data_IF_710944477190
#
_entry.id   IF_710944477190
#
_cell.length_a   1.000
_cell.length_b   1.000
_cell.length_c   1.000
_cell.angle_alpha   90.00
_cell.angle_beta   90.00
_cell.angle_gamma   90.00
#
_symmetry.space_group_name_H-M   'P 1'
#
loop_
_entity.id
_entity.type
_entity.pdbx_description
1 polymer ?
#
# COMPACT_ATOMS: atom_id res chain seq x y z
N UNK A 1 -14.96 42.61 1.88
CA UNK A 1 -15.78 41.09 1.48
C UNK A 1 -14.94 40.20 0.63
N UNK A 2 -14.42 40.74 -0.43
CA UNK A 2 -13.42 39.84 -0.85
C UNK A 2 -12.57 38.86 0.34
N UNK A 3 -12.17 39.13 0.99
CA UNK A 3 -11.46 38.22 2.20
C UNK A 3 -11.67 36.79 2.72
N UNK A 4 -13.51 37.29 2.81
CA UNK A 4 -14.68 36.25 3.42
C UNK A 4 -14.69 35.29 2.25
N UNK A 5 -14.82 35.71 0.69
CA UNK A 5 -15.25 34.80 0.10
C UNK A 5 -13.93 34.27 -0.25
N UNK A 6 -13.02 34.40 0.02
CA UNK A 6 -10.99 33.76 -0.43
C UNK A 6 -11.13 32.56 0.36
N UNK A 7 -11.76 33.21 1.59
CA UNK A 7 -11.47 32.04 2.75
C UNK A 7 -12.41 30.78 2.72
N UNK A 8 -13.67 31.23 2.49
CA UNK A 8 -14.65 30.35 1.93
C UNK A 8 -14.31 29.54 0.82
N UNK A 9 -14.01 30.03 0.05
CA UNK A 9 -13.30 29.17 -1.23
C UNK A 9 -12.15 27.92 -0.76
N UNK A 10 -11.23 28.78 -0.12
CA UNK A 10 -10.23 28.14 0.57
C UNK A 10 -10.32 26.79 1.26
N UNK A 11 -11.47 26.64 2.19
CA UNK A 11 -11.89 25.57 3.23
C UNK A 11 -12.81 24.42 2.10
N UNK A 12 -13.28 25.57 1.46
CA UNK A 12 -14.29 24.59 0.41
C UNK A 12 -13.45 23.93 -0.55
N UNK A 13 -12.72 24.00 -0.73
CA UNK A 13 -11.11 23.45 -1.54
C UNK A 13 -10.41 22.46 -0.90
N UNK A 14 -10.61 22.44 0.49
CA UNK A 14 -10.02 21.35 1.15
C UNK A 14 -11.01 20.57 1.75
N UNK A 15 -12.17 20.79 1.24
CA UNK A 15 -13.19 19.39 1.47
C UNK A 15 -14.24 19.93 2.41
N UNK A 16 -14.25 21.24 3.54
CA UNK A 16 -15.13 20.98 4.40
C UNK A 16 -16.46 21.58 3.90
N UNK A 17 -17.42 21.59 4.46
CA UNK A 17 -18.64 21.77 3.75
C UNK A 17 -18.82 23.89 4.44
N UNK A 18 -19.26 24.03 3.37
CA UNK A 18 -19.59 25.82 3.49
C UNK A 18 -20.31 26.02 4.62
N UNK A 19 -21.59 25.11 5.22
CA UNK A 19 -22.03 25.70 6.35
C UNK A 19 -21.19 25.47 7.74
N UNK A 20 -20.44 24.52 7.67
CA UNK A 20 -19.35 24.27 8.84
C UNK A 20 -18.35 25.72 9.14
N UNK A 21 -18.01 26.24 7.30
CA UNK A 21 -17.04 27.55 7.73
C UNK A 21 -17.49 28.54 8.34
N UNK A 22 -18.88 28.72 7.47
CA UNK A 22 -19.75 29.87 7.93
C UNK A 22 -19.46 29.97 9.54
N UNK A 23 -20.45 28.77 10.05
CA UNK A 23 -20.32 28.55 11.81
C UNK A 23 -19.53 29.06 12.19
N UNK A 24 -18.05 28.20 11.99
CA UNK A 24 -16.67 28.64 12.34
C UNK A 24 -16.60 30.25 12.15
N UNK A 25 -16.63 31.23 11.15
CA UNK A 25 -16.41 32.05 11.07
C UNK A 25 -17.25 33.16 11.53
N UNK A 26 -18.44 32.93 11.55
CA UNK A 26 -19.13 33.45 12.51
C UNK A 26 -18.83 33.73 13.67
N UNK A 27 -18.59 32.37 14.22
CA UNK A 27 -17.89 32.23 16.22
C UNK A 27 -16.67 32.74 16.33
N UNK A 28 -15.38 32.74 15.01
CA UNK A 28 -14.14 33.41 15.23
C UNK A 28 -14.11 34.65 14.88
N UNK A 29 -15.22 35.11 14.38
CA UNK A 29 -14.58 36.44 13.27
C UNK A 29 -14.08 36.24 12.41
N UNK A 30 -14.40 37.80 11.34
CA UNK A 30 -13.93 37.98 10.12
C UNK A 30 -12.49 37.42 9.77
N UNK A 31 -11.66 38.11 10.82
CA UNK A 31 -10.15 38.28 11.04
C UNK A 31 -9.62 36.97 11.50
N UNK A 32 -10.58 35.97 11.59
CA UNK A 32 -9.78 35.16 12.41
C UNK A 32 -8.47 33.83 11.44
N UNK A 33 -7.25 33.44 11.74
CA UNK A 33 -6.56 32.86 10.98
C UNK A 33 -6.73 32.10 10.67
N UNK A 34 -6.13 31.60 9.36
CA UNK A 34 -6.54 29.76 8.61
C UNK A 34 -6.69 28.90 9.81
N UNK A 35 -5.12 29.09 10.46
CA UNK A 35 -4.96 27.65 10.87
C UNK A 35 -5.81 27.48 12.53
N UNK A 36 -6.60 28.77 13.06
CA UNK A 36 -7.75 28.84 13.79
C UNK A 36 -8.88 28.43 13.22
N UNK A 37 -9.18 28.93 12.14
CA UNK A 37 -10.57 28.31 11.73
C UNK A 37 -10.64 27.01 11.46
N UNK A 38 -9.37 25.83 11.02
CA UNK A 38 -8.93 24.95 10.61
C UNK A 38 -8.81 24.36 12.12
N UNK A 39 -8.23 24.61 13.10
CA UNK A 39 -8.30 23.85 14.35
C UNK A 39 -9.34 23.64 14.75
N UNK A 40 -10.42 24.81 14.54
CA UNK A 40 -11.76 24.58 15.13
C UNK A 40 -12.73 23.89 14.31
N UNK A 41 -12.53 23.18 12.83
CA UNK A 41 -13.63 22.62 11.86
C UNK A 41 -12.54 21.48 12.70
N UNK A 42 -11.82 21.20 12.81
CA UNK A 42 -11.29 19.67 13.72
C UNK A 42 -12.13 19.59 14.91
N UNK A 43 -11.63 20.61 15.89
CA UNK A 43 -12.06 20.21 16.91
C UNK A 43 -13.53 20.19 16.78
N UNK A 44 -14.58 20.44 16.13
CA UNK A 44 -15.97 20.36 15.41
C UNK A 44 -16.01 18.48 14.82
N UNK A 45 -14.80 17.72 14.89
CA UNK A 45 -15.14 16.83 14.36
C UNK A 45 -15.56 16.71 12.86
N UNK A 46 -15.46 17.42 12.14
CA UNK A 46 -15.73 17.92 10.95
C UNK A 46 -14.60 17.15 9.81
N UNK A 47 -14.79 16.31 9.10
CA UNK A 47 -13.98 15.52 8.34
C UNK A 47 -14.48 16.47 6.58
N UNK A 48 -13.62 16.62 5.86
CA UNK A 48 -13.72 17.11 4.39
C UNK A 48 -14.12 16.11 3.71
N UNK A 49 -15.30 16.67 3.35
CA UNK A 49 -16.20 15.30 2.58
C UNK A 49 -15.31 15.18 1.47
N UNK A 50 -14.42 15.53 0.70
CA UNK A 50 -13.32 15.73 -0.52
C UNK A 50 -12.68 13.90 -0.36
N UNK A 51 -12.59 13.84 0.81
CA UNK A 51 -12.49 11.79 1.01
C UNK A 51 -13.51 11.12 1.05
N UNK A 52 -15.05 11.55 0.95
CA UNK A 52 -16.01 10.72 0.64
C UNK A 52 -16.53 10.36 -0.43
N UNK A 53 -16.55 11.12 -1.84
CA UNK A 53 -16.92 10.96 -2.79
C UNK A 53 -16.18 10.28 -4.27
N UNK A 54 -14.53 10.03 -3.06
CA UNK A 54 -14.09 8.90 -3.79
C UNK A 54 -14.17 7.53 -3.44
N UNK A 55 -14.70 6.59 -4.06
CA UNK A 55 -15.09 5.22 -3.51
C UNK A 55 -14.44 4.44 -2.45
N UNK A 56 -14.99 4.93 -1.26
CA UNK A 56 -14.48 4.69 0.11
C UNK A 56 -13.23 3.30 -0.40
N UNK A 57 -11.72 3.79 -0.26
CA UNK A 57 -10.96 3.04 0.32
C UNK A 57 -11.39 2.49 1.61
N UNK A 58 -11.76 1.29 2.05
CA UNK A 58 -11.53 0.99 3.20
C UNK A 58 -10.78 1.42 4.04
N UNK A 59 -11.66 2.05 5.59
CA UNK A 59 -10.23 2.66 6.23
C UNK A 59 -9.88 1.55 7.03
N UNK A 60 -8.20 2.61 6.50
CA UNK A 60 -7.25 2.29 7.24
C UNK A 60 -6.99 1.98 9.02
N UNK A 61 -7.38 0.98 9.30
CA UNK A 61 -7.12 0.88 10.63
C UNK A 61 -5.85 0.27 10.94
N UNK A 62 -4.85 0.93 11.54
CA UNK A 62 -3.45 0.80 12.31
C UNK A 62 -4.40 -0.32 13.01
N UNK A 63 -3.73 -1.57 13.68
CA UNK A 63 -4.23 -2.24 14.44
C UNK A 63 -2.77 -2.98 14.26
N UNK A 64 -2.23 -2.54 15.63
CA UNK A 64 -1.04 -3.52 16.45
C UNK A 64 -1.32 -5.16 15.88
N UNK A 65 -0.17 -5.73 14.83
CA UNK A 65 -0.47 -7.15 14.96
C UNK A 65 -0.43 -7.82 15.70
N UNK A 66 -1.24 -8.21 17.16
CA UNK A 66 -0.82 -9.25 18.08
C UNK A 66 -2.64 -8.88 18.71
N UNK A 67 -2.89 -10.59 18.43
CA UNK A 67 -4.26 -11.35 19.07
C UNK A 67 -5.45 -10.88 18.21
N UNK A 68 -5.83 -12.28 17.98
CA UNK A 68 -7.54 -12.81 17.25
C UNK A 68 -8.55 -12.54 18.46
N UNK A 69 -9.81 -11.35 17.67
CA UNK A 69 -10.63 -11.01 18.59
C UNK A 69 -11.58 -10.86 17.29
N UNK A 70 -12.83 -11.65 16.98
CA UNK A 70 -14.23 -11.09 16.27
C UNK A 70 -14.75 -10.05 16.72
N UNK A 71 -14.81 -9.10 16.10
CA UNK A 71 -16.34 -7.93 15.73
C UNK A 71 -17.13 -8.12 14.60
N UNK A 72 -18.44 -7.66 14.87
CA UNK A 72 -19.24 -8.31 13.41
C UNK A 72 -19.58 -6.98 12.77
N UNK A 73 -20.40 -7.60 11.13
CA UNK A 73 -21.53 -6.86 10.80
C UNK A 73 -20.78 -5.81 9.47
N UNK A 74 -21.41 -6.05 8.29
CA UNK A 74 -22.64 -6.46 8.22
C UNK A 74 -22.63 -7.31 6.28
N UNK A 75 -23.39 -8.46 6.69
CA UNK A 75 -23.74 -8.89 5.53
C UNK A 75 -24.57 -8.39 4.29
N UNK A 76 -23.71 -8.70 2.94
CA UNK A 76 -24.44 -8.70 1.59
C UNK A 76 -23.95 -9.75 0.95
N UNK A 77 -25.05 -11.06 0.77
CA UNK A 77 -25.35 -11.55 -0.37
C UNK A 77 -24.15 -12.78 -0.40
N UNK A 78 -24.50 -13.89 -0.59
CA UNK A 78 -24.07 -15.19 -1.08
C UNK A 78 -23.29 -16.23 -0.32
N UNK A 79 -23.72 -17.38 0.27
CA UNK A 79 -22.94 -18.39 0.97
C UNK A 79 -22.55 -19.05 -0.96
N UNK A 80 -21.25 -19.18 -0.35
CA UNK A 80 -20.46 -20.23 -0.49
C UNK A 80 -19.73 -20.23 0.90
N UNK A 81 -19.06 -21.95 1.02
CA UNK A 81 -18.65 -22.15 1.84
C UNK A 81 -16.86 -22.67 1.00
N UNK A 82 -15.86 -21.75 1.15
CA UNK A 82 -14.87 -21.14 0.38
C UNK A 82 -13.81 -20.46 1.45
N UNK A 83 -13.06 -21.58 2.06
CA UNK A 83 -11.78 -21.36 2.53
C UNK A 83 -10.88 -19.91 2.94
N UNK A 84 -10.32 -19.40 4.07
CA UNK A 84 -10.00 -17.98 4.61
C UNK A 84 -8.65 -17.77 3.45
N UNK A 85 -8.33 -18.54 2.14
CA UNK A 85 -7.29 -18.10 1.57
C UNK A 85 -7.63 -17.05 0.35
N UNK A 86 -9.08 -16.15 1.00
CA UNK A 86 -9.84 -15.39 -0.60
C UNK A 86 -9.50 -13.65 -0.32
N UNK A 87 -8.32 -13.95 0.71
CA UNK A 87 -8.16 -12.09 1.01
C UNK A 87 -6.37 -12.10 1.49
N UNK A 88 -5.55 -13.26 0.85
CA UNK A 88 -4.42 -12.56 1.04
C UNK A 88 -3.79 -11.37 0.36
N UNK A 89 -3.44 -10.31 0.55
CA UNK A 89 -2.34 -9.37 -0.29
C UNK A 89 -1.53 -9.82 -0.98
N UNK A 90 -1.29 -9.62 -2.01
CA UNK A 90 -0.32 -9.38 -3.26
C UNK A 90 1.25 -9.65 -2.60
N UNK A 91 1.84 -10.23 -3.14
CA UNK A 91 3.64 -10.38 -2.56
C UNK A 91 4.46 -10.00 -3.86
N UNK A 92 5.56 -9.05 -2.99
CA UNK A 92 6.15 -8.57 -4.37
C UNK A 92 7.77 -8.35 -3.91
N UNK A 93 8.23 -9.28 -4.03
CA UNK A 93 10.00 -10.02 -3.77
C UNK A 93 10.78 -8.97 -4.45
N UNK A 94 11.73 -8.29 -4.20
CA UNK A 94 13.34 -8.44 -4.45
C UNK A 94 14.08 -9.10 -4.60
N UNK A 95 14.22 -9.51 -6.18
CA UNK A 95 14.67 -11.05 -6.10
C UNK A 95 16.38 -10.79 -5.82
N UNK A 96 16.63 -9.47 -5.95
CA UNK A 96 18.07 -9.75 -5.71
C UNK A 96 18.74 -9.43 -4.27
N UNK A 97 17.74 -8.61 -3.38
CA UNK A 97 18.29 -8.85 -2.16
C UNK A 97 18.37 -10.30 -1.78
N UNK A 98 17.19 -10.92 -1.56
CA UNK A 98 16.98 -12.10 -1.04
C UNK A 98 18.09 -13.02 -1.50
N UNK A 99 18.27 -12.89 -2.89
CA UNK A 99 19.04 -13.52 -3.38
C UNK A 99 20.98 -13.45 -2.89
N UNK A 100 21.36 -12.28 -2.45
CA UNK A 100 22.55 -11.86 -1.80
C UNK A 100 22.26 -11.98 -0.22
N UNK A 101 21.39 -11.86 0.20
CA UNK A 101 21.13 -12.19 1.59
C UNK A 101 21.40 -13.73 2.25
N UNK A 102 20.89 -14.48 1.09
CA UNK A 102 21.03 -15.68 1.34
C UNK A 102 22.78 -16.29 0.67
N UNK A 103 23.09 -15.75 0.08
CA UNK A 103 24.21 -16.05 -0.59
C UNK A 103 25.48 -15.23 0.35
N UNK A 104 25.67 -15.26 1.50
CA UNK A 104 26.28 -14.19 2.41
C UNK A 104 26.87 -12.88 1.78
N UNK A 105 26.36 -12.24 1.10
CA UNK A 105 26.52 -11.17 0.43
C UNK A 105 27.84 -11.57 -0.95
N UNK A 106 27.96 -12.67 -0.93
CA UNK A 106 29.58 -12.64 -2.09
C UNK A 106 28.79 -13.46 -3.13
N UNK A 107 27.79 -14.60 -3.14
CA UNK A 107 27.06 -14.92 -4.37
C UNK A 107 25.86 -14.41 -4.36
N UNK A 108 25.01 -14.64 -5.44
CA UNK A 108 23.81 -14.77 -5.81
C UNK A 108 22.63 -15.84 -5.95
N UNK A 109 22.32 -16.38 -4.85
CA UNK A 109 21.78 -17.55 -4.54
C UNK A 109 20.46 -17.40 -5.00
N UNK A 110 20.22 -18.26 -6.11
CA UNK A 110 18.85 -18.53 -6.80
C UNK A 110 18.01 -19.31 -5.70
N UNK A 111 18.63 -20.02 -5.22
CA UNK A 111 17.70 -21.19 -4.09
C UNK A 111 17.28 -20.17 -2.92
N UNK A 112 17.92 -18.96 -2.62
CA UNK A 112 16.99 -17.94 -1.49
C UNK A 112 15.97 -17.35 -1.95
N UNK A 113 15.46 -16.95 -3.29
CA UNK A 113 15.00 -16.79 -3.83
C UNK A 113 13.79 -17.98 -3.96
N UNK A 114 13.95 -19.05 -4.34
CA UNK A 114 12.93 -20.40 -4.32
C UNK A 114 12.59 -20.15 -2.26
N UNK A 115 13.15 -20.01 -1.99
CA UNK A 115 12.68 -20.28 -0.36
C UNK A 115 11.53 -19.41 0.09
N UNK A 116 11.89 -17.98 -0.33
CA UNK A 116 11.23 -17.49 0.12
C UNK A 116 9.82 -17.21 -0.75
N UNK A 117 9.56 -17.62 -1.84
CA UNK A 117 7.83 -18.23 -2.88
C UNK A 117 7.67 -19.26 -2.26
N UNK A 118 8.42 -20.42 -2.46
CA UNK A 118 7.78 -21.77 -1.64
C UNK A 118 7.08 -21.02 -0.11
N UNK A 119 8.17 -20.53 0.72
CA UNK A 119 7.29 -19.65 2.09
C UNK A 119 6.34 -19.26 2.28
N UNK A 120 5.97 -17.96 0.89
CA UNK A 120 4.38 -17.60 0.84
C UNK A 120 3.43 -18.75 0.21
N UNK A 121 4.30 -19.43 -1.23
CA UNK A 121 2.84 -20.93 -1.35
C UNK A 121 2.43 -21.04 -0.33
N UNK A 122 3.09 -22.19 0.47
CA UNK A 122 2.72 -23.01 1.50
C UNK A 122 2.12 -22.25 2.95
N UNK A 123 1.64 -20.99 2.64
CA UNK A 123 0.52 -20.54 3.49
C UNK A 123 -1.13 -19.70 2.40
N UNK A 124 -0.59 -20.31 1.29
CA UNK A 124 -1.79 -20.00 0.16
C UNK A 124 -1.70 -18.87 -0.62
N UNK A 125 -0.67 -18.14 -0.73
CA UNK A 125 -0.46 -16.78 -1.35
C UNK A 125 -0.62 -17.37 -2.91
N UNK A 126 -1.10 -17.10 -3.82
CA UNK A 126 -0.71 -17.39 -4.97
C UNK A 126 -0.91 -16.22 -6.45
N UNK A 127 -0.58 -15.02 -5.55
CA UNK A 127 0.12 -13.79 -6.67
C UNK A 127 1.15 -13.68 -5.60
N UNK A 128 2.65 -14.56 -6.27
CA UNK A 128 3.41 -13.63 -6.27
C UNK A 128 4.55 -13.34 -7.35
N UNK A 129 5.24 -11.91 -7.26
CA UNK A 129 5.81 -11.40 -8.22
C UNK A 129 7.33 -11.35 -7.44
N UNK A 130 8.41 -11.37 -8.46
CA UNK A 130 9.85 -11.70 -8.48
C UNK A 130 10.75 -11.18 -9.11
N UNK A 131 10.90 -9.78 -8.62
CA UNK A 131 11.70 -8.76 -9.66
C UNK A 131 13.64 -8.93 -9.92
N UNK A 132 13.73 -9.09 -10.87
CA UNK A 132 15.54 -9.53 -10.78
C UNK A 132 15.84 -9.15 -12.29
N UNK A 133 17.16 -8.13 -12.26
CA UNK A 133 17.66 -7.48 -13.47
C UNK A 133 17.81 -8.26 -14.16
N UNK A 134 17.57 -8.23 -15.64
CA UNK A 134 17.57 -9.03 -17.10
C UNK A 134 18.72 -9.65 -17.54
N UNK A 135 20.31 -8.73 -16.69
CA UNK A 135 21.43 -9.46 -17.33
C UNK A 135 21.95 -10.96 -15.96
N UNK A 136 21.22 -10.93 -15.07
CA UNK A 136 21.21 -12.21 -14.23
C UNK A 136 21.15 -13.47 -15.07
N UNK A 137 20.11 -13.15 -15.99
CA UNK A 137 20.18 -14.09 -17.10
C UNK A 137 21.34 -14.62 -17.41
N UNK A 138 22.13 -13.71 -17.77
CA UNK A 138 23.44 -13.99 -18.54
C UNK A 138 24.02 -15.27 -18.46
N UNK A 139 25.71 -15.58 -18.63
CA UNK A 139 26.34 -16.92 -18.27
C UNK A 139 27.42 -15.45 -16.90
N UNK A 140 27.22 -16.31 -15.70
CA UNK A 140 28.05 -15.65 -14.69
C UNK A 140 29.49 -15.56 -15.24
N UNK A 141 29.45 -14.00 -14.66
CA UNK A 141 30.64 -13.69 -14.89
C UNK A 141 32.07 -13.86 -13.39
N UNK A 142 33.22 -13.53 -13.88
CA UNK A 142 34.16 -13.92 -12.41
C UNK A 142 33.67 -12.99 -11.38
N UNK A 143 33.43 -11.55 -11.57
CA UNK A 143 32.91 -10.98 -11.23
C UNK A 143 31.66 -10.72 -10.33
N UNK A 144 30.60 -11.76 -10.73
CA UNK A 144 29.24 -12.08 -10.49
C UNK A 144 29.21 -13.31 -10.56
N UNK A 145 29.24 -13.94 -9.29
CA UNK A 145 29.15 -15.29 -9.23
C UNK A 145 27.82 -15.68 -8.63
N UNK A 146 27.44 -16.55 -9.61
CA UNK A 146 26.00 -17.04 -9.91
C UNK A 146 25.65 -18.13 -9.01
N UNK A 147 25.14 -19.20 -7.61
CA UNK A 147 24.99 -20.71 -7.00
C UNK A 147 23.79 -21.05 -7.18
N UNK A 148 23.50 -22.07 -8.14
CA UNK A 148 21.98 -22.51 -7.74
C UNK A 148 21.05 -22.80 -8.96
N UNK A 149 21.47 -22.29 -10.04
CA UNK A 149 20.60 -21.41 -10.79
C UNK A 149 20.35 -22.65 -11.81
N UNK A 150 18.76 -23.74 -11.83
CA UNK A 150 18.79 -24.66 -12.80
C UNK A 150 17.88 -23.97 -13.29
N UNK A 151 18.96 -24.88 -14.87
CA UNK A 151 18.05 -24.27 -16.20
C UNK A 151 16.78 -24.47 -16.26
N UNK A 152 15.92 -25.19 -15.54
CA UNK A 152 14.81 -24.73 -15.73
C UNK A 152 13.69 -23.78 -14.91
N UNK A 153 14.43 -23.11 -14.14
CA UNK A 153 14.24 -21.69 -13.71
C UNK A 153 14.22 -20.42 -14.63
N UNK A 154 15.04 -20.76 -15.28
CA UNK A 154 15.12 -19.87 -16.56
C UNK A 154 13.77 -19.36 -17.50
N UNK A 155 13.10 -20.81 -17.37
CA UNK A 155 11.66 -20.47 -17.72
C UNK A 155 10.45 -20.62 -17.19
N UNK A 156 10.50 -20.96 -15.55
CA UNK A 156 9.32 -20.73 -14.95
C UNK A 156 9.20 -19.49 -14.20
N UNK A 157 9.53 -18.78 -14.29
CA UNK A 157 9.15 -17.43 -13.60
C UNK A 157 9.07 -16.25 -14.68
N UNK A 158 8.43 -15.85 -15.28
CA UNK A 158 8.20 -14.65 -15.91
C UNK A 158 8.09 -12.98 -15.11
N UNK A 159 9.87 -13.27 -15.24
CA UNK A 159 10.89 -12.10 -14.79
C UNK A 159 10.15 -10.86 -15.94
N UNK A 160 9.47 -10.08 -15.84
CA UNK A 160 8.72 -9.06 -16.06
C UNK A 160 9.70 -8.14 -15.55
N UNK A 161 10.53 -7.98 -17.07
CA UNK A 161 11.53 -6.77 -17.50
C UNK A 161 10.83 -5.62 -17.17
N UNK A 162 11.88 -4.73 -16.27
CA UNK A 162 11.44 -3.08 -16.35
C UNK A 162 12.00 -3.08 -17.62
N UNK A 163 11.34 -2.40 -18.70
CA UNK A 163 12.14 -1.70 -19.96
C UNK A 163 12.80 -0.70 -19.64
N UNK A 164 13.84 -0.33 -19.66
CA UNK A 164 15.13 0.87 -19.10
C UNK A 164 14.33 1.78 -20.00
N UNK A 165 14.04 3.36 -19.35
CA UNK A 165 13.12 4.35 -19.70
C UNK A 165 14.30 4.91 -21.07
#
# INVERSE_FOLDING_TARGET
MEKLESKLDFFCKLGYGKQDICKVLESLGQEALEDDVLKELIRMGRKPQALENQAQPPPLKLVARGTCSTSPVPKWLAEEEGDSSSHLRAIVIDGSNVAMSHGNKEVFSCWGIRLAVDWFRERGHTYIKVFVPLWRKEPPRQDSPIAGCPAEWKSSFPVQTARPK
#
